data_IF_578391073072
#
_entry.id   IF_578391073072
#
_cell.length_a   1.000
_cell.length_b   1.000
_cell.length_c   1.000
_cell.angle_alpha   90.00
_cell.angle_beta   90.00
_cell.angle_gamma   90.00
#
_symmetry.space_group_name_H-M   'P 1'
#
loop_
_entity.id
_entity.type
_entity.pdbx_description
1 polymer ?
#
# COMPACT_ATOMS: atom_id res chain seq x y z
N UNK A 1 14.95 -13.97 13.73
CA UNK A 1 15.09 -12.73 13.91
C UNK A 1 14.21 -12.05 13.61
N UNK A 2 13.93 -10.99 14.09
CA UNK A 2 13.24 -10.60 14.61
C UNK A 2 12.73 -9.41 13.58
N UNK A 3 11.61 -9.62 13.06
CA UNK A 3 11.07 -8.59 12.40
C UNK A 3 11.08 -7.25 13.31
N UNK A 4 11.21 -6.01 12.71
CA UNK A 4 11.31 -4.41 13.08
C UNK A 4 9.59 -4.35 12.96
N UNK A 5 8.62 -5.14 12.42
CA UNK A 5 7.50 -4.90 12.04
C UNK A 5 6.97 -5.18 10.42
N UNK A 6 5.84 -4.58 9.59
CA UNK A 6 5.63 -4.44 8.88
C UNK A 6 6.14 -2.85 7.75
N UNK A 7 6.52 -3.41 6.66
CA UNK A 7 6.85 -2.15 5.87
C UNK A 7 5.59 -1.63 5.37
N UNK A 8 5.74 -0.47 4.50
CA UNK A 8 4.21 0.09 4.04
C UNK A 8 4.02 -0.59 2.78
N UNK A 9 4.69 -1.41 2.27
CA UNK A 9 4.19 -2.09 1.45
C UNK A 9 3.62 -3.68 1.43
N UNK A 10 3.99 -4.05 2.72
CA UNK A 10 3.54 -5.26 3.09
C UNK A 10 2.30 -4.87 3.64
N UNK A 11 2.05 -3.27 4.17
CA UNK A 11 0.79 -3.03 5.08
C UNK A 11 -0.25 -3.39 3.84
N UNK A 12 0.25 -2.63 3.15
CA UNK A 12 -1.08 -2.19 1.88
C UNK A 12 -1.34 -3.35 1.33
N UNK A 13 -0.43 -4.75 0.66
CA UNK A 13 -0.87 -5.74 0.40
C UNK A 13 -1.64 -6.59 1.14
N UNK A 14 -1.80 -6.24 2.81
CA UNK A 14 -2.10 -6.71 3.64
C UNK A 14 -4.17 -6.39 3.54
N UNK A 15 -4.16 -5.36 3.19
CA UNK A 15 -5.28 -4.78 3.53
C UNK A 15 -5.74 -4.67 1.98
N UNK A 16 -5.10 -4.75 0.95
CA UNK A 16 -5.33 -5.24 0.02
C UNK A 16 -5.89 -6.34 -0.27
N UNK A 17 -5.60 -7.42 0.07
CA UNK A 17 -5.47 -8.64 0.14
C UNK A 17 -7.02 -9.12 0.76
N UNK A 18 -7.46 -8.48 2.39
CA UNK A 18 -8.78 -8.57 3.16
C UNK A 18 -9.58 -7.68 2.42
N UNK A 19 -9.53 -7.45 1.16
CA UNK A 19 -10.76 -6.43 0.21
C UNK A 19 -10.76 -7.83 -0.87
N UNK A 20 -9.71 -8.51 -0.78
CA UNK A 20 -9.75 -9.28 -2.13
C UNK A 20 -9.67 -8.57 -3.31
N UNK A 21 -8.78 -7.67 -3.82
CA UNK A 21 -8.68 -6.59 -4.76
C UNK A 21 -7.13 -7.02 -5.13
N UNK A 22 -7.33 -6.75 -6.74
CA UNK A 22 -5.91 -6.96 -7.13
C UNK A 22 -5.09 -5.68 -7.26
N UNK A 23 -3.73 -5.56 -7.37
CA UNK A 23 -3.28 -4.86 -7.52
C UNK A 23 -3.66 -3.69 -8.52
N UNK A 24 -3.64 -4.14 -10.09
CA UNK A 24 -4.14 -3.39 -10.90
C UNK A 24 -6.25 -2.97 -10.52
N UNK A 25 -6.28 -2.74 -9.71
CA UNK A 25 -7.82 -2.80 -8.89
C UNK A 25 -7.59 -1.93 -8.43
N UNK A 26 -6.52 -2.19 -7.37
CA UNK A 26 -6.02 -0.76 -6.46
C UNK A 26 -5.99 -0.03 -6.75
N UNK A 27 -4.70 -0.01 -8.13
CA UNK A 27 -4.07 0.82 -8.59
C UNK A 27 -5.40 2.02 -9.82
N UNK A 28 -6.26 1.60 -9.69
CA UNK A 28 -7.28 2.19 -10.41
C UNK A 28 -8.25 3.29 -9.62
N UNK A 29 -8.34 2.34 -8.55
CA UNK A 29 -8.97 2.69 -7.43
C UNK A 29 -8.48 4.05 -6.69
N UNK A 30 -6.84 4.04 -6.46
CA UNK A 30 -6.48 4.94 -6.31
C UNK A 30 -5.74 5.91 -6.97
N UNK A 31 -5.53 5.56 -8.56
CA UNK A 31 -5.84 6.96 -9.15
C UNK A 31 -4.58 7.34 -9.84
N UNK A 32 -3.58 5.56 -9.48
CA UNK A 32 -2.31 5.64 -9.53
C UNK A 32 -1.88 4.62 -10.54
N UNK A 33 -0.46 4.22 -11.29
CA UNK A 33 -0.38 3.42 -12.08
C UNK A 33 -0.14 2.49 -11.41
N UNK A 34 -0.30 1.50 -12.46
CA UNK A 34 -0.14 0.10 -11.79
C UNK A 34 1.47 -0.69 -10.93
N UNK A 35 2.49 0.44 -11.55
CA UNK A 35 3.62 -0.25 -11.57
C UNK A 35 3.96 0.61 -10.34
N UNK A 36 3.59 1.60 -9.66
CA UNK A 36 3.08 2.30 -8.40
C UNK A 36 3.06 1.24 -7.45
N UNK A 37 2.19 0.79 -7.28
CA UNK A 37 1.70 -0.06 -6.43
C UNK A 37 2.57 -1.18 -6.13
N UNK A 38 2.56 -2.08 -8.05
CA UNK A 38 3.71 -2.79 -7.66
C UNK A 38 5.32 -3.01 -7.41
N UNK A 39 5.38 -2.08 -7.23
CA UNK A 39 6.93 -1.35 -6.66
C UNK A 39 7.08 -1.12 -5.18
N UNK A 40 5.93 -0.29 -4.75
CA UNK A 40 5.68 0.01 -3.57
C UNK A 40 5.49 -1.36 -2.52
N UNK A 41 4.51 -2.57 -3.14
CA UNK A 41 4.54 -3.60 -2.48
C UNK A 41 5.58 -4.64 -2.46
N UNK A 42 6.56 -4.41 -3.83
CA UNK A 42 7.65 -5.64 -3.61
C UNK A 42 8.67 -4.55 -3.15
N UNK A 43 8.57 -3.68 -2.27
CA UNK A 43 9.86 -2.96 -1.21
C UNK A 43 10.86 -2.33 -2.49
N UNK A 44 10.39 -2.06 -3.44
CA UNK A 44 11.39 -1.23 -4.44
C UNK A 44 11.50 -0.05 -4.30
N UNK A 45 9.98 0.30 -3.59
CA UNK A 45 10.03 1.72 -3.41
C UNK A 45 9.27 1.97 -1.77
N UNK A 46 10.38 1.81 -0.81
CA UNK A 46 10.67 2.07 0.41
C UNK A 46 9.77 3.17 1.00
N UNK A 47 9.80 4.34 0.46
CA UNK A 47 9.87 5.84 0.82
C UNK A 47 8.49 6.02 -0.07
N UNK A 48 7.70 5.67 -0.44
CA UNK A 48 6.57 6.48 -1.35
C UNK A 48 5.87 7.98 -0.43
N UNK A 49 5.90 8.84 -1.40
CA UNK A 49 5.37 10.08 -1.38
C UNK A 49 4.34 10.09 -0.38
N UNK A 50 3.77 10.64 0.78
CA UNK A 50 2.86 11.17 1.19
C UNK A 50 1.43 10.99 0.75
N UNK A 51 1.73 12.19 -0.71
CA UNK A 51 0.34 11.63 -1.06
C UNK A 51 0.31 10.69 -2.28
N UNK A 52 0.91 9.68 -2.50
CA UNK A 52 0.69 8.88 -3.02
C UNK A 52 0.31 7.46 -1.57
N UNK A 53 1.00 7.79 -0.54
CA UNK A 53 0.13 6.98 0.32
C UNK A 53 -1.04 7.22 0.68
N UNK A 54 -1.52 8.28 0.85
CA UNK A 54 -3.47 9.02 0.77
C UNK A 54 -3.99 8.36 0.02
N UNK A 55 -3.60 8.34 -1.04
CA UNK A 55 -4.09 8.23 -2.02
C UNK A 55 -4.74 6.39 -1.98
N UNK A 56 -3.48 5.84 -1.49
CA UNK A 56 -3.76 4.32 -1.24
C UNK A 56 -4.75 3.95 -0.45
N UNK A 57 -4.49 4.57 0.88
CA UNK A 57 -5.51 4.78 2.02
C UNK A 57 -6.47 4.99 1.94
N UNK A 58 -6.97 5.90 1.16
CA UNK A 58 -8.62 6.08 0.83
C UNK A 58 -8.90 5.29 -0.41
N UNK A 59 -8.22 4.60 -1.17
CA UNK A 59 -8.84 3.64 -2.45
C UNK A 59 -9.35 2.08 -1.19
N UNK A 60 -8.10 2.14 -0.18
CA UNK A 60 -8.50 0.98 0.85
C UNK A 60 -9.57 1.09 2.05
N UNK A 61 -9.80 2.38 2.20
CA UNK A 61 -10.69 2.53 3.23
C UNK A 61 -9.97 2.42 4.30
N UNK A 62 -8.57 2.69 4.80
CA UNK A 62 -8.31 2.60 6.04
C UNK A 62 -7.51 3.89 6.21
N UNK A 63 -6.88 4.02 7.14
CA UNK A 63 -6.30 5.66 7.96
C UNK A 63 -4.73 5.57 7.02
N UNK A 64 -4.09 6.59 7.46
CA UNK A 64 -2.98 6.60 6.93
C UNK A 64 -1.96 5.78 8.25
N UNK A 65 -2.29 5.49 9.48
CA UNK A 65 -1.75 5.21 10.45
C UNK A 65 -1.60 4.04 9.98
N UNK A 66 -3.00 3.30 9.30
CA UNK A 66 -2.62 2.13 9.39
C UNK A 66 -2.04 1.67 8.58
N UNK A 67 -1.79 2.12 7.12
CA UNK A 67 -0.39 2.00 6.25
C UNK A 67 0.54 2.04 7.18
N UNK A 68 1.07 2.92 7.77
CA UNK A 68 2.38 3.22 8.29
C UNK A 68 3.00 2.75 9.70
N UNK A 69 1.94 1.81 9.89
CA UNK A 69 1.98 1.21 11.37
C UNK A 69 2.84 -0.08 11.42
N UNK A 70 3.39 -0.37 12.19
CA UNK A 70 4.35 -1.49 11.94
C UNK A 70 4.31 -2.45 12.92
#
# INVERSE_FOLDING_TARGET
MSKQGATIGENIKKYRNKLGISQDVLSKRANLAFHTIAKIEAGATPNPTIETVKKIAAALGVSLDDLIQK
#
